data_IF_761775398844
#
_entry.id   IF_761775398844
#
_cell.length_a   1.000
_cell.length_b   1.000
_cell.length_c   1.000
_cell.angle_alpha   90.00
_cell.angle_beta   90.00
_cell.angle_gamma   90.00
#
_symmetry.space_group_name_H-M   'P 1'
#
loop_
_entity.id
_entity.type
_entity.pdbx_description
1 polymer ?
#
# COMPACT_ATOMS: atom_id res chain seq x y z
N UNK A 1 17.43 -12.32 -12.74
CA UNK A 1 16.96 -12.94 -13.98
C UNK A 1 17.07 -11.52 -14.93
N UNK A 2 16.35 -10.67 -14.95
CA UNK A 2 15.98 -9.56 -15.15
C UNK A 2 17.33 -8.82 -16.09
N UNK A 3 18.40 -9.20 -14.79
CA UNK A 3 19.23 -8.21 -15.26
C UNK A 3 20.52 -9.04 -15.98
N UNK A 4 20.55 -10.01 -16.09
CA UNK A 4 21.05 -10.76 -16.96
C UNK A 4 20.29 -11.18 -18.43
N UNK A 5 19.67 -10.44 -18.85
CA UNK A 5 18.14 -10.16 -20.33
C UNK A 5 17.87 -11.04 -20.02
N UNK A 6 17.26 -12.42 -19.32
CA UNK A 6 16.63 -13.56 -18.67
C UNK A 6 15.19 -13.10 -18.57
N UNK A 7 14.34 -13.11 -19.59
CA UNK A 7 12.72 -12.96 -19.19
C UNK A 7 11.86 -14.17 -18.88
N UNK A 8 11.28 -14.42 -17.97
CA UNK A 8 10.29 -15.57 -17.81
C UNK A 8 9.15 -15.14 -17.92
N UNK A 9 8.71 -15.49 -19.27
CA UNK A 9 7.34 -15.37 -20.36
C UNK A 9 6.25 -15.53 -19.22
N UNK A 10 6.90 -16.35 -18.15
CA UNK A 10 4.76 -17.07 -17.99
C UNK A 10 5.42 -17.82 -16.22
N UNK A 11 4.73 -17.12 -15.87
CA UNK A 11 4.93 -17.31 -13.93
C UNK A 11 3.70 -17.20 -12.81
N UNK A 12 3.84 -17.69 -11.93
CA UNK A 12 3.14 -17.42 -10.64
C UNK A 12 3.60 -16.64 -9.94
N UNK A 13 3.06 -15.54 -9.24
CA UNK A 13 4.25 -15.42 -7.87
C UNK A 13 3.60 -15.87 -6.22
N UNK A 14 3.63 -16.67 -5.95
CA UNK A 14 3.39 -17.33 -4.84
C UNK A 14 3.49 -16.50 -3.77
N UNK A 15 4.58 -16.01 -3.44
CA UNK A 15 4.74 -15.26 -2.18
C UNK A 15 4.13 -13.90 -2.19
N UNK A 16 3.76 -13.39 -3.38
CA UNK A 16 2.89 -11.91 -3.70
C UNK A 16 1.67 -12.41 -3.39
N UNK A 17 0.91 -13.43 -4.11
CA UNK A 17 -0.09 -14.14 -3.81
C UNK A 17 -0.39 -14.95 -2.51
N UNK A 18 0.61 -15.01 -1.51
CA UNK A 18 0.43 -15.61 0.02
C UNK A 18 -0.27 -13.75 0.58
N UNK A 19 1.32 -12.95 0.31
CA UNK A 19 1.10 -11.32 1.16
C UNK A 19 -0.51 -10.62 0.80
N UNK A 20 -1.04 -10.92 -0.44
CA UNK A 20 -2.35 -10.09 -0.61
C UNK A 20 -3.71 -10.80 -0.17
N UNK A 21 -3.33 -11.90 0.70
CA UNK A 21 -4.10 -13.07 1.45
C UNK A 21 -4.48 -12.54 2.76
N UNK A 22 -2.76 -13.02 3.09
CA UNK A 22 -2.45 -12.87 4.60
C UNK A 22 -1.40 -12.14 5.25
N UNK A 23 -1.10 -10.97 4.39
CA UNK A 23 0.14 -9.67 4.67
C UNK A 23 1.20 -10.31 4.59
N UNK A 24 2.00 -9.35 4.62
CA UNK A 24 3.65 -9.39 4.58
C UNK A 24 4.19 -10.38 5.80
N UNK A 25 3.78 -10.63 7.16
CA UNK A 25 4.53 -11.37 7.63
C UNK A 25 4.14 -13.05 7.35
N UNK A 26 3.15 -13.23 6.26
CA UNK A 26 2.52 -14.50 6.31
C UNK A 26 3.15 -14.87 5.23
N UNK A 27 4.44 -14.38 4.32
CA UNK A 27 4.01 -14.13 3.00
C UNK A 27 5.24 -15.73 2.42
N UNK A 28 6.12 -15.88 3.52
CA UNK A 28 7.27 -16.65 2.78
C UNK A 28 6.91 -18.31 3.05
N UNK A 29 7.42 -19.00 2.20
CA UNK A 29 7.31 -20.24 1.96
C UNK A 29 7.36 -21.16 3.26
N UNK A 30 8.44 -21.09 4.02
CA UNK A 30 8.25 -21.75 5.19
C UNK A 30 7.41 -21.48 5.81
N UNK A 31 7.02 -20.20 6.42
CA UNK A 31 5.44 -19.67 6.85
C UNK A 31 4.24 -19.94 6.32
N UNK A 32 4.48 -20.18 4.91
CA UNK A 32 3.27 -21.20 4.37
C UNK A 32 2.85 -22.43 4.29
N UNK A 33 4.51 -22.94 4.27
CA UNK A 33 3.83 -24.62 4.32
C UNK A 33 3.30 -25.13 5.55
N UNK A 34 3.64 -23.96 6.56
CA UNK A 34 3.60 -24.16 8.13
C UNK A 34 2.30 -24.01 8.41
N UNK A 35 1.42 -23.24 7.76
CA UNK A 35 -0.14 -22.67 7.70
C UNK A 35 -0.54 -23.49 6.91
N UNK A 36 -0.32 -23.78 5.68
CA UNK A 36 -0.67 -25.06 4.27
C UNK A 36 -0.83 -26.26 5.25
N UNK A 37 0.49 -27.10 5.82
CA UNK A 37 0.49 -28.86 5.67
C UNK A 37 0.65 -28.57 6.80
N UNK A 38 0.78 -27.54 7.94
CA UNK A 38 1.93 -27.83 9.62
C UNK A 38 3.30 -28.66 9.14
N UNK A 39 3.69 -28.53 8.32
CA UNK A 39 5.35 -28.61 7.92
C UNK A 39 6.23 -27.80 7.84
N UNK A 40 7.22 -27.97 9.22
CA UNK A 40 8.42 -26.75 9.09
C UNK A 40 9.50 -27.33 7.98
N UNK A 41 9.61 -26.19 7.15
CA UNK A 41 10.79 -26.29 5.97
C UNK A 41 11.84 -26.05 7.06
N UNK A 42 13.11 -26.86 6.50
CA UNK A 42 14.46 -26.63 7.10
C UNK A 42 15.06 -25.62 6.56
N UNK A 43 15.77 -24.81 6.75
CA UNK A 43 16.49 -23.43 6.20
C UNK A 43 17.83 -23.77 6.72
N UNK A 44 18.51 -24.70 7.19
CA UNK A 44 19.91 -24.96 7.49
C UNK A 44 21.08 -24.87 6.27
N UNK A 45 20.18 -25.28 4.83
CA UNK A 45 21.24 -24.87 3.41
C UNK A 45 20.95 -23.66 2.97
N UNK A 46 20.48 -22.34 3.45
CA UNK A 46 19.80 -21.35 2.60
C UNK A 46 21.26 -20.70 2.08
N UNK A 47 21.29 -20.27 3.36
CA UNK A 47 23.02 -19.45 3.01
C UNK A 47 24.13 -20.01 3.01
N UNK A 48 24.45 -21.60 2.41
CA UNK A 48 25.54 -22.09 1.96
C UNK A 48 25.99 -21.75 0.56
N UNK A 49 27.15 -21.76 0.54
CA UNK A 49 28.23 -20.91 -0.81
C UNK A 49 27.88 -22.58 -1.62
N UNK A 50 26.51 -21.43 -2.40
CA UNK A 50 26.11 -22.96 -3.99
C UNK A 50 26.98 -22.95 -5.01
N UNK A 51 28.19 -21.88 -4.89
CA UNK A 51 29.21 -21.93 -6.17
C UNK A 51 30.52 -23.17 -6.21
N UNK A 52 30.33 -23.97 -5.13
CA UNK A 52 31.24 -25.28 -4.70
C UNK A 52 30.98 -26.16 -5.89
N UNK A 53 31.58 -26.59 -6.63
CA UNK A 53 31.70 -28.56 -6.97
C UNK A 53 32.50 -29.19 -6.67
N UNK A 54 32.15 -30.15 -7.02
CA UNK A 54 30.53 -31.11 -7.20
C UNK A 54 29.43 -30.68 -6.22
N UNK A 55 28.59 -30.41 -6.12
CA UNK A 55 27.82 -30.00 -5.63
C UNK A 55 27.23 -31.14 -4.53
N UNK A 56 27.32 -31.09 -2.97
CA UNK A 56 27.29 -32.06 -2.25
C UNK A 56 25.59 -33.01 -2.49
N UNK A 57 25.52 -33.65 -2.13
CA UNK A 57 24.12 -34.58 -1.73
C UNK A 57 22.83 -33.88 -0.97
N UNK A 58 23.50 -33.39 -0.01
CA UNK A 58 22.30 -32.51 0.52
C UNK A 58 21.74 -31.69 0.27
N UNK A 59 23.06 -30.75 -0.71
CA UNK A 59 22.49 -29.75 -1.44
C UNK A 59 21.56 -30.12 -2.38
N UNK A 60 21.84 -31.13 -3.15
CA UNK A 60 20.81 -30.96 -4.04
C UNK A 60 19.48 -32.08 -3.48
N UNK A 61 19.46 -32.43 -2.62
CA UNK A 61 18.14 -32.57 -1.62
C UNK A 61 17.46 -31.73 -1.30
N UNK A 62 18.14 -30.77 -0.83
CA UNK A 62 17.57 -29.27 -0.99
C UNK A 62 16.72 -28.51 -1.64
N UNK A 63 17.58 -28.22 -2.88
CA UNK A 63 17.35 -27.44 -3.76
C UNK A 63 16.23 -28.63 -4.43
N UNK A 64 15.91 -29.91 -4.54
CA UNK A 64 14.90 -30.25 -5.50
C UNK A 64 13.60 -30.58 -4.18
N UNK A 65 13.62 -30.81 -2.70
CA UNK A 65 12.68 -30.42 -1.34
C UNK A 65 12.32 -28.84 -2.03
N UNK A 66 13.13 -27.71 -1.95
CA UNK A 66 12.33 -26.87 -2.33
C UNK A 66 11.59 -26.54 -3.57
N UNK A 67 11.75 -27.18 -4.62
CA UNK A 67 11.13 -27.13 -5.60
C UNK A 67 9.91 -28.12 -5.66
N UNK A 68 9.77 -28.97 -5.02
CA UNK A 68 8.64 -30.08 -4.71
C UNK A 68 7.73 -29.18 -3.74
N UNK A 69 8.51 -28.70 -3.04
CA UNK A 69 7.03 -27.85 -1.46
C UNK A 69 6.58 -26.49 -1.99
N UNK A 70 7.56 -26.06 -3.56
CA UNK A 70 7.05 -24.82 -3.87
C UNK A 70 5.63 -24.95 -5.19
N UNK A 71 5.76 -26.44 -5.02
CA UNK A 71 4.57 -26.74 -6.51
C UNK A 71 3.61 -27.50 -5.70
N UNK A 72 3.69 -27.96 -4.37
CA UNK A 72 3.05 -28.61 -3.54
C UNK A 72 1.96 -27.24 -2.94
N UNK A 73 2.67 -25.69 -2.81
CA UNK A 73 1.75 -24.78 -2.16
C UNK A 73 1.09 -24.18 -3.91
N UNK A 74 1.61 -24.20 -4.69
CA UNK A 74 1.01 -23.75 -5.59
C UNK A 74 -0.41 -24.46 -6.12
N UNK A 75 -0.69 -25.94 -5.92
CA UNK A 75 -1.47 -26.61 -5.79
C UNK A 75 -2.60 -26.44 -5.19
N UNK A 76 -2.09 -25.69 -3.67
CA UNK A 76 -2.52 -25.60 -2.20
C UNK A 76 -3.71 -24.17 -2.29
N UNK A 77 -2.62 -23.29 -3.27
CA UNK A 77 -3.16 -21.80 -3.27
C UNK A 77 -4.10 -22.17 -5.03
N UNK A 78 -4.13 -22.70 -5.64
CA UNK A 78 -4.98 -22.77 -6.67
C UNK A 78 -6.03 -23.61 -6.37
N UNK A 79 -6.46 -23.94 -5.51
CA UNK A 79 -7.57 -25.25 -4.56
C UNK A 79 -8.29 -24.06 -3.79
N UNK A 80 -7.64 -23.25 -2.91
CA UNK A 80 -8.26 -22.93 -2.03
C UNK A 80 -8.73 -20.96 -2.25
N UNK A 81 -7.55 -20.59 -2.80
CA UNK A 81 -7.49 -19.06 -3.36
C UNK A 81 -7.19 -18.62 -4.93
N UNK A 82 -7.84 -19.73 -5.92
CA UNK A 82 -7.87 -19.90 -7.05
C UNK A 82 -7.95 -18.17 -7.80
N UNK A 83 -8.82 -17.87 -7.41
CA UNK A 83 -8.88 -16.09 -8.32
C UNK A 83 -7.98 -15.20 -7.55
N UNK A 84 -7.24 -14.95 -5.89
CA UNK A 84 -6.27 -14.19 -5.69
C UNK A 84 -4.81 -14.77 -6.86
N UNK A 85 -4.63 -15.78 -7.04
CA UNK A 85 -3.51 -16.91 -7.97
C UNK A 85 -3.76 -16.34 -9.13
N UNK A 86 -4.41 -16.42 -9.75
CA UNK A 86 -4.94 -15.64 -10.73
C UNK A 86 -4.55 -14.09 -11.34
N UNK A 87 -4.69 -13.24 -9.91
CA UNK A 87 -4.14 -12.27 -10.32
C UNK A 87 -2.63 -12.48 -9.67
N UNK A 88 -1.88 -12.99 -9.69
CA UNK A 88 -0.43 -12.99 -9.43
C UNK A 88 0.27 -13.75 -10.98
N UNK A 89 -0.47 -14.02 -11.55
CA UNK A 89 0.06 -14.22 -12.74
C UNK A 89 0.44 -13.65 -14.00
N UNK A 90 1.65 -14.02 -14.55
CA UNK A 90 2.42 -13.20 -15.33
C UNK A 90 2.88 -14.05 -16.75
N UNK A 91 2.01 -13.78 -17.27
CA UNK A 91 1.92 -14.36 -19.14
C UNK A 91 2.86 -13.22 -20.12
N UNK A 92 3.31 -12.28 -19.75
CA UNK A 92 3.74 -11.46 -20.85
C UNK A 92 2.86 -10.26 -21.79
N UNK A 93 1.38 -10.71 -21.24
CA UNK A 93 0.44 -9.61 -21.93
C UNK A 93 0.59 -8.33 -21.28
N UNK A 94 0.55 -7.30 -22.01
CA UNK A 94 0.66 -5.44 -21.28
C UNK A 94 -0.62 -5.09 -21.18
N UNK A 95 -0.47 -4.83 -20.25
CA UNK A 95 -1.97 -3.80 -19.97
C UNK A 95 -2.45 -2.82 -20.48
N UNK A 96 -3.56 -2.89 -21.36
CA UNK A 96 -4.12 -1.26 -22.25
C UNK A 96 -4.15 -0.11 -21.36
N UNK A 97 -2.95 0.15 -21.40
CA UNK A 97 -2.72 2.21 -20.65
C UNK A 97 -2.16 3.16 -21.65
N UNK A 98 -2.47 4.12 -21.21
CA UNK A 98 -2.14 5.36 -21.82
C UNK A 98 -0.78 5.07 -21.38
N UNK A 99 0.43 5.49 -22.62
CA UNK A 99 1.87 5.29 -22.80
C UNK A 99 2.76 6.02 -21.50
N UNK A 100 2.14 7.11 -21.03
CA UNK A 100 2.90 8.13 -20.29
C UNK A 100 2.74 7.38 -18.56
N UNK A 101 1.73 6.64 -18.30
CA UNK A 101 1.73 5.77 -17.10
C UNK A 101 2.28 4.73 -17.27
N UNK A 102 2.54 3.91 -18.13
CA UNK A 102 3.44 2.26 -18.06
C UNK A 102 4.49 2.70 -17.22
N UNK A 103 5.33 3.53 -17.48
CA UNK A 103 6.79 3.65 -16.59
C UNK A 103 6.80 3.43 -15.34
N UNK A 104 5.24 4.14 -14.55
CA UNK A 104 4.96 3.97 -12.87
C UNK A 104 4.25 3.04 -12.96
N UNK A 105 3.64 2.48 -13.97
CA UNK A 105 2.87 0.50 -13.37
C UNK A 105 4.50 -0.84 -13.70
N UNK A 106 5.54 -0.30 -14.30
CA UNK A 106 6.85 -1.36 -14.17
C UNK A 106 7.39 -0.79 -13.33
N UNK A 107 7.52 0.48 -12.65
CA UNK A 107 8.35 1.09 -11.41
C UNK A 107 9.33 1.59 -11.30
N UNK A 108 10.00 2.10 -12.32
CA UNK A 108 11.07 2.62 -13.63
C UNK A 108 11.31 3.73 -14.02
N UNK A 109 9.51 4.71 -13.20
CA UNK A 109 9.75 5.77 -13.89
C UNK A 109 10.72 6.80 -13.12
N UNK A 110 11.31 7.38 -14.25
CA UNK A 110 12.60 8.07 -13.91
C UNK A 110 11.89 9.55 -13.34
N UNK A 111 11.21 10.12 -13.69
CA UNK A 111 10.21 11.14 -13.74
C UNK A 111 9.31 11.56 -12.31
N UNK A 112 9.03 12.52 -11.69
CA UNK A 112 7.97 12.33 -11.06
C UNK A 112 6.96 12.57 -11.90
N UNK A 113 5.61 12.14 -11.33
CA UNK A 113 4.26 12.57 -11.69
C UNK A 113 4.04 13.62 -12.94
N UNK A 114 4.54 14.60 -11.96
CA UNK A 114 4.24 16.42 -12.41
C UNK A 114 4.86 16.48 -13.39
N UNK A 115 5.91 15.79 -13.46
CA UNK A 115 7.08 15.92 -14.72
C UNK A 115 6.69 15.36 -16.02
N UNK A 116 6.13 13.71 -15.60
CA UNK A 116 6.10 13.10 -16.61
C UNK A 116 4.51 13.90 -17.19
N UNK A 117 3.64 14.14 -16.60
CA UNK A 117 2.69 14.74 -17.27
C UNK A 117 2.93 16.02 -18.11
N UNK A 118 4.05 16.54 -17.47
CA UNK A 118 4.22 17.42 -18.26
C UNK A 118 5.09 17.31 -19.60
N UNK A 119 5.90 16.57 -19.40
CA UNK A 119 6.60 15.74 -20.69
C UNK A 119 5.31 15.09 -21.91
N UNK A 120 4.63 13.83 -21.07
CA UNK A 120 4.10 13.98 -22.44
C UNK A 120 2.41 14.72 -23.08
N UNK A 121 2.45 15.84 -22.25
CA UNK A 121 1.82 16.89 -23.11
C UNK A 121 3.05 17.53 -24.07
N UNK A 122 4.26 18.06 -23.98
CA UNK A 122 4.86 18.21 -24.79
C UNK A 122 5.16 17.68 -26.09
N UNK A 123 5.16 16.09 -26.07
CA UNK A 123 5.02 15.06 -26.79
C UNK A 123 3.88 15.17 -27.54
N UNK A 124 2.54 15.45 -26.94
CA UNK A 124 1.38 15.77 -28.14
C UNK A 124 0.14 14.35 -26.94
N UNK A 125 1.02 13.89 -26.14
CA UNK A 125 0.38 12.24 -25.53
C UNK A 125 -0.93 12.66 -24.80
N UNK A 126 -0.41 14.20 -24.15
CA UNK A 126 -1.92 14.48 -23.15
C UNK A 126 -2.15 15.73 -23.76
N UNK A 127 -3.56 16.22 -24.35
CA UNK A 127 -4.22 17.02 -24.89
C UNK A 127 -4.66 18.09 -23.89
N UNK A 128 -5.21 17.69 -22.33
CA UNK A 128 -5.60 18.55 -21.60
C UNK A 128 -5.57 18.02 -20.35
N UNK A 129 -5.60 18.42 -19.27
CA UNK A 129 -5.65 18.07 -17.27
C UNK A 129 -6.98 16.70 -17.64
N UNK A 130 -8.06 17.15 -18.21
CA UNK A 130 -9.34 16.15 -17.78
C UNK A 130 -8.79 14.57 -18.35
N UNK A 131 -7.81 14.51 -19.23
CA UNK A 131 -7.09 13.42 -20.10
C UNK A 131 -6.35 12.06 -19.10
N UNK A 132 -5.76 13.37 -18.33
CA UNK A 132 -5.13 12.85 -17.08
C UNK A 132 -5.92 11.86 -16.01
N UNK A 133 -6.96 12.35 -15.83
CA UNK A 133 -7.88 11.56 -14.98
C UNK A 133 -8.24 10.31 -15.83
N UNK A 134 -9.19 10.49 -17.24
CA UNK A 134 -9.56 9.78 -17.91
C UNK A 134 -8.88 8.63 -17.84
N UNK A 135 -7.18 8.47 -18.40
CA UNK A 135 -6.29 7.78 -18.52
C UNK A 135 -6.10 6.69 -17.10
N UNK A 136 -6.19 7.29 -16.40
CA UNK A 136 -5.65 6.76 -14.83
C UNK A 136 -7.31 6.19 -14.34
N UNK A 137 -8.51 6.40 -15.03
CA UNK A 137 -9.59 5.90 -14.70
C UNK A 137 -9.84 4.83 -15.82
N UNK A 138 -9.12 4.62 -17.24
CA UNK A 138 -9.26 3.65 -17.84
C UNK A 138 -8.26 2.78 -16.99
N UNK A 139 -6.95 3.11 -16.70
CA UNK A 139 -6.12 1.92 -16.05
C UNK A 139 -6.68 1.39 -15.07
N UNK A 140 -7.45 2.10 -13.97
CA UNK A 140 -8.25 1.37 -12.88
C UNK A 140 -8.82 -0.05 -13.42
N UNK A 141 -9.58 0.00 -14.50
CA UNK A 141 -10.23 -0.73 -14.75
C UNK A 141 -9.43 -1.46 -15.73
N UNK A 142 -8.29 -1.53 -16.24
CA UNK A 142 -7.40 -2.42 -17.24
C UNK A 142 -6.52 -2.68 -16.12
N UNK A 143 -5.88 -2.87 -15.16
CA UNK A 143 -4.87 -3.35 -14.74
C UNK A 143 -5.50 -4.14 -13.37
N UNK A 144 -5.04 -5.13 -13.78
CA UNK A 144 -5.53 -6.17 -12.74
C UNK A 144 -4.70 -7.10 -11.89
N UNK A 145 -3.14 -6.79 -12.48
CA UNK A 145 -2.15 -7.21 -11.21
C UNK A 145 -2.02 -6.67 -10.16
N UNK A 146 -2.03 -7.13 -9.04
CA UNK A 146 -2.27 -6.46 -7.88
C UNK A 146 -1.16 -4.86 -7.24
N UNK A 147 0.37 -5.73 -8.05
CA UNK A 147 1.66 -4.87 -7.59
C UNK A 147 1.17 -3.15 -8.60
N UNK A 148 0.98 -3.51 -9.73
CA UNK A 148 0.72 -2.70 -10.68
C UNK A 148 -0.94 -2.10 -10.55
N UNK A 149 -1.49 -2.15 -9.83
CA UNK A 149 -2.56 -1.44 -9.40
C UNK A 149 -2.06 -0.66 -8.09
N UNK A 150 -1.43 -1.26 -6.87
CA UNK A 150 -0.87 -0.42 -6.02
C UNK A 150 -0.05 0.68 -6.26
N UNK A 151 0.80 0.72 -7.42
CA UNK A 151 0.98 1.69 -8.15
C UNK A 151 0.56 2.48 -8.81
N UNK A 152 -0.35 2.30 -9.45
CA UNK A 152 -1.30 3.35 -10.30
C UNK A 152 -2.28 3.78 -9.02
N UNK A 153 -2.79 3.60 -8.00
CA UNK A 153 -3.46 3.88 -6.97
C UNK A 153 -2.45 5.18 -6.11
N UNK A 154 -1.00 4.92 -6.46
CA UNK A 154 0.07 5.92 -5.44
C UNK A 154 -0.06 6.79 -6.53
N UNK A 155 -0.05 6.57 -7.89
CA UNK A 155 0.57 7.73 -9.05
C UNK A 155 -1.10 9.06 -8.60
N UNK A 156 -1.80 8.12 -9.17
CA UNK A 156 -3.54 9.10 -8.88
C UNK A 156 -3.20 9.87 -7.50
N UNK A 157 -2.71 9.02 -6.56
CA UNK A 157 -2.15 10.14 -4.86
C UNK A 157 -1.53 11.55 -5.22
N UNK A 158 -0.27 10.98 -5.31
CA UNK A 158 0.58 11.67 -6.07
C UNK A 158 0.37 12.83 -6.97
N UNK A 159 -0.87 12.68 -8.17
CA UNK A 159 -1.06 13.68 -8.90
C UNK A 159 -2.56 14.12 -8.55
N UNK A 160 -3.32 13.83 -7.49
CA UNK A 160 -4.02 14.30 -6.67
C UNK A 160 -5.26 14.27 -7.39
N UNK A 161 -5.50 13.64 -7.88
CA UNK A 161 -6.51 13.37 -8.75
C UNK A 161 -7.82 12.68 -7.97
N UNK A 162 -8.37 13.74 -6.89
CA UNK A 162 -9.68 13.46 -5.77
C UNK A 162 -11.23 13.65 -6.69
N UNK A 163 -10.97 13.35 -8.38
CA UNK A 163 -12.17 12.90 -9.05
C UNK A 163 -12.41 12.04 -9.09
N UNK A 164 -11.34 10.96 -8.89
CA UNK A 164 -11.02 9.19 -8.70
C UNK A 164 -11.79 8.69 -7.55
N UNK A 165 -11.99 9.47 -6.77
CA UNK A 165 -12.49 8.86 -5.40
C UNK A 165 -13.97 7.89 -5.49
N UNK A 166 -14.94 8.02 -6.17
CA UNK A 166 -15.62 7.62 -6.55
C UNK A 166 -15.70 6.54 -7.28
N UNK A 167 -13.85 6.06 -7.89
CA UNK A 167 -13.95 4.58 -8.50
C UNK A 167 -12.95 3.85 -7.42
N UNK A 168 -12.45 4.54 -6.78
CA UNK A 168 -10.79 3.93 -5.63
C UNK A 168 -12.69 3.56 -4.30
N UNK A 169 -13.12 4.04 -3.77
CA UNK A 169 -14.23 3.85 -2.85
C UNK A 169 -13.96 2.37 -2.99
N UNK A 170 -14.89 1.96 -3.74
CA UNK A 170 -15.30 0.38 -3.77
C UNK A 170 -13.85 -0.38 -3.73
N UNK A 171 -12.47 -0.08 -3.84
CA UNK A 171 -11.36 -0.49 -3.83
C UNK A 171 -10.99 -0.81 -2.39
N UNK A 172 -11.58 0.02 -1.11
CA UNK A 172 -11.36 -0.63 -0.25
C UNK A 172 -12.25 -1.89 0.60
N UNK A 173 -12.66 -2.95 -0.31
CA UNK A 173 -13.37 -3.96 -0.53
C UNK A 173 -12.52 -4.86 -1.25
N UNK A 174 -11.94 -4.33 -2.24
CA UNK A 174 -10.83 -5.66 -2.90
C UNK A 174 -10.52 -7.02 -1.90
N UNK A 175 -10.46 -7.94 -3.21
CA UNK A 175 -10.26 -9.35 -2.66
C UNK A 175 -8.64 -9.65 -1.76
N UNK A 176 -7.95 -8.48 -2.57
CA UNK A 176 -5.84 -8.29 -2.09
C UNK A 176 -5.89 -7.52 -0.90
N UNK A 177 -5.53 -7.53 -0.28
CA UNK A 177 -5.02 -6.83 1.02
C UNK A 177 -3.73 -5.81 0.65
N UNK A 178 -3.46 -5.66 -0.47
CA UNK A 178 -2.18 -4.38 -1.15
C UNK A 178 -3.50 -3.39 -1.79
N UNK A 179 -4.42 -3.80 -2.18
CA UNK A 179 -5.48 -2.80 -3.20
C UNK A 179 -6.14 -2.37 -1.87
N UNK A 180 -6.66 -2.93 -1.20
CA UNK A 180 -7.26 -2.01 0.42
C UNK A 180 -6.27 -1.44 0.97
N UNK A 181 -5.22 -1.90 0.90
CA UNK A 181 -4.43 -0.66 2.04
C UNK A 181 -3.66 0.22 1.01
N UNK A 182 -3.58 -0.14 -0.03
CA UNK A 182 -3.91 0.86 -1.14
C UNK A 182 -4.47 1.90 -1.61
N UNK A 183 -5.43 1.50 -1.79
CA UNK A 183 -7.11 2.37 -1.50
C UNK A 183 -6.71 3.89 -0.49
N UNK A 184 -6.86 3.05 0.52
CA UNK A 184 -6.88 4.18 2.15
C UNK A 184 -5.90 5.03 2.05
N UNK A 185 -4.32 4.06 1.82
CA UNK A 185 -3.70 5.78 1.53
C UNK A 185 -4.18 6.34 0.43
N UNK A 186 -4.63 6.23 -0.66
CA UNK A 186 -4.77 6.89 -1.40
C UNK A 186 -5.90 8.05 -1.30
N UNK A 187 -6.78 7.96 -0.79
CA UNK A 187 -8.11 8.27 -0.27
C UNK A 187 -7.61 9.70 0.57
N UNK A 188 -6.91 8.95 1.38
CA UNK A 188 -6.33 9.66 3.21
C UNK A 188 -5.00 10.42 3.04
N UNK A 189 -4.27 10.47 2.10
CA UNK A 189 -3.28 11.56 1.20
C UNK A 189 -4.36 12.47 -0.08
N UNK A 190 -5.12 12.44 -0.81
CA UNK A 190 -6.14 13.04 -1.07
C UNK A 190 -7.11 13.76 -0.51
N UNK A 191 -7.05 13.39 0.89
CA UNK A 191 -8.14 14.06 1.93
C UNK A 191 -9.40 13.67 1.64
N UNK A 192 -10.01 12.47 1.07
CA UNK A 192 -10.94 12.75 0.66
C UNK A 192 -12.03 12.02 2.24
N UNK A 193 -12.82 13.18 2.33
CA UNK A 193 -13.90 13.37 3.80
C UNK A 193 -14.56 11.78 3.97
N UNK A 194 -15.61 11.34 2.40
CA UNK A 194 -16.61 10.38 2.25
C UNK A 194 -15.46 8.98 2.89
N UNK A 195 -14.16 9.53 2.90
CA UNK A 195 -13.77 8.27 2.99
C UNK A 195 -13.13 7.59 4.49
N UNK A 196 -14.06 8.57 5.24
CA UNK A 196 -13.61 8.14 7.03
C UNK A 196 -14.16 7.19 7.48
N UNK A 197 -15.80 7.14 7.15
CA UNK A 197 -16.50 5.38 7.88
C UNK A 197 -16.18 4.27 6.56
N UNK A 198 -15.87 4.62 5.43
CA UNK A 198 -15.09 3.38 4.97
C UNK A 198 -13.89 2.98 5.07
N UNK A 199 -13.17 3.67 5.65
CA UNK A 199 -11.35 3.45 6.22
C UNK A 199 -12.13 2.90 7.78
N UNK A 200 -12.35 3.60 8.60
CA UNK A 200 -12.72 2.90 10.05
C UNK A 200 -13.21 1.18 10.06
N UNK A 201 -13.60 0.86 8.98
CA UNK A 201 -14.00 -0.36 8.74
C UNK A 201 -12.80 -1.54 8.64
N UNK A 202 -12.04 -0.77 8.09
CA UNK A 202 -10.49 -1.19 7.92
C UNK A 202 -9.62 -1.21 8.82
N UNK A 203 -9.64 -0.68 10.32
CA UNK A 203 -8.92 -0.79 11.28
C UNK A 203 -9.29 -2.14 11.88
N UNK A 204 -9.99 -3.11 11.82
CA UNK A 204 -10.62 -4.46 11.89
C UNK A 204 -10.55 -5.28 10.91
N UNK A 205 -9.28 -5.19 9.59
CA UNK A 205 -9.03 -5.78 8.84
C UNK A 205 -8.35 -7.32 9.24
N UNK A 206 -8.27 -8.00 8.41
CA UNK A 206 -7.40 -9.40 9.02
C UNK A 206 -5.60 -9.28 8.62
N UNK A 207 -5.24 -8.17 7.96
CA UNK A 207 -4.18 -7.94 7.27
C UNK A 207 -3.82 -6.56 8.34
N UNK A 208 -2.30 -7.17 8.82
CA UNK A 208 -1.95 -5.81 9.52
C UNK A 208 -1.22 -4.19 8.89
N UNK A 209 -1.17 -4.90 7.52
CA UNK A 209 -0.65 -3.50 6.65
C UNK A 209 -1.81 -2.95 6.36
N UNK A 210 -3.16 -3.79 5.98
CA UNK A 210 -4.39 -2.61 6.07
C UNK A 210 -5.05 -2.23 7.36
N UNK A 211 -4.54 -2.31 8.30
CA UNK A 211 -4.97 -1.77 9.34
C UNK A 211 -3.99 -0.77 9.69
N UNK A 212 -2.44 -0.60 9.48
CA UNK A 212 -1.61 0.44 9.66
C UNK A 212 -1.90 1.91 8.36
N UNK A 213 -2.10 0.95 7.24
CA UNK A 213 -2.51 1.89 6.56
C UNK A 213 -3.72 3.03 6.46
N UNK A 214 -5.22 1.80 6.98
CA UNK A 214 -5.90 2.58 7.45
C UNK A 214 -6.37 3.67 8.58
N UNK A 215 -5.31 3.06 9.97
CA UNK A 215 -5.06 4.39 10.94
C UNK A 215 -3.85 5.69 10.00
N UNK A 216 -3.19 5.54 9.29
CA UNK A 216 -2.52 6.08 8.90
C UNK A 216 -3.29 7.23 7.68
N UNK A 217 -3.98 6.93 7.42
CA UNK A 217 -5.05 7.74 6.23
C UNK A 217 -6.07 8.48 7.41
N UNK A 218 -6.85 7.68 8.41
CA UNK A 218 -7.84 8.90 9.52
C UNK A 218 -6.50 9.50 9.81
N UNK A 219 -5.55 9.10 10.56
CA UNK A 219 -4.87 10.98 11.06
C UNK A 219 -4.73 11.69 10.05
N UNK A 220 -4.30 11.32 8.44
CA UNK A 220 -4.44 12.64 7.63
C UNK A 220 -5.20 13.16 7.40
N UNK A 221 -6.75 12.54 7.54
CA UNK A 221 -8.09 12.88 7.71
C UNK A 221 -8.32 13.64 8.62
N UNK A 222 -8.53 13.65 9.69
CA UNK A 222 -9.13 14.45 11.01
C UNK A 222 -7.72 15.25 11.80
N UNK A 223 -6.19 15.04 11.13
CA UNK A 223 -5.94 16.42 11.48
C UNK A 223 -5.94 17.66 10.76
N UNK A 224 -6.44 17.09 9.81
CA UNK A 224 -6.77 18.50 8.87
C UNK A 224 -7.93 19.20 9.12
N UNK A 225 -8.64 18.36 9.76
CA UNK A 225 -10.19 19.19 10.07
C UNK A 225 -9.82 19.63 11.69
N UNK A 226 -8.83 19.41 12.35
CA UNK A 226 -8.53 19.68 13.66
C UNK A 226 -7.76 21.28 13.21
N UNK A 227 -7.50 21.36 11.85
CA UNK A 227 -6.76 22.63 11.46
C UNK A 227 -7.92 23.88 11.20
N UNK A 228 -8.83 23.35 10.49
CA UNK A 228 -9.66 24.06 9.55
C UNK A 228 -10.95 24.29 11.00
N UNK A 229 -10.88 24.28 11.71
CA UNK A 229 -12.18 24.47 13.06
C UNK A 229 -11.20 25.54 13.53
N UNK A 230 -10.02 26.05 13.72
CA UNK A 230 -9.46 26.73 14.72
C UNK A 230 -9.98 28.20 13.98
N UNK A 231 -10.67 29.28 14.40
CA UNK A 231 -10.50 30.56 13.96
C UNK A 231 -9.55 31.35 13.84
N UNK A 232 -9.62 32.15 12.92
CA UNK A 232 -8.91 32.99 12.26
C UNK A 232 -8.83 33.96 13.45
N UNK A 233 -7.31 34.97 14.01
CA UNK A 233 -7.41 35.84 14.62
C UNK A 233 -8.12 36.86 14.39
N UNK A 234 -8.89 37.38 15.10
CA UNK A 234 -9.64 38.48 14.35
C UNK A 234 -8.78 40.20 14.84
N UNK A 235 -8.14 40.83 14.10
CA UNK A 235 -7.79 42.11 13.39
C UNK A 235 -9.14 42.94 14.18
N UNK A 236 -8.17 43.39 15.32
CA UNK A 236 -9.04 44.53 16.48
C UNK A 236 -8.60 46.03 15.17
N UNK A 237 -9.43 46.85 15.31
CA UNK A 237 -9.33 48.38 14.10
C UNK A 237 -7.82 48.83 14.49
N UNK A 238 -7.88 49.04 15.76
CA UNK A 238 -6.23 49.25 16.31
C UNK A 238 -5.05 48.57 16.11
N UNK A 239 -5.05 47.47 15.16
CA UNK A 239 -3.78 46.71 14.95
C UNK A 239 -3.31 45.52 16.17
N UNK A 240 -4.19 45.61 16.94
CA UNK A 240 -3.92 44.45 17.86
C UNK A 240 -4.07 42.81 17.48
N UNK A 241 -3.92 42.16 17.22
CA UNK A 241 -4.74 40.72 16.96
C UNK A 241 -4.98 39.91 18.38
N UNK A 242 -6.03 39.36 18.68
CA UNK A 242 -6.65 38.90 19.72
C UNK A 242 -6.51 37.32 19.37
N UNK A 243 -6.43 36.47 20.18
CA UNK A 243 -6.48 35.16 20.09
C UNK A 243 -7.32 34.60 21.01
N UNK A 244 -8.84 33.84 20.63
CA UNK A 244 -9.77 33.78 21.36
C UNK A 244 -9.26 32.23 21.21
N UNK A 245 -9.09 32.10 22.59
CA UNK A 245 -9.08 30.40 23.18
C UNK A 245 -10.77 30.47 23.39
N UNK A 246 -11.17 29.00 22.97
CA UNK A 246 -12.22 29.04 23.39
C UNK A 246 -12.10 28.15 24.70
N UNK A 247 -12.01 28.17 25.72
CA UNK A 247 -11.97 26.90 27.20
C UNK A 247 -13.53 26.81 26.70
N UNK A 248 -13.48 25.80 25.80
CA UNK A 248 -14.79 24.57 26.17
C UNK A 248 -14.58 24.39 27.71
N UNK A 249 -15.20 25.17 28.84
CA UNK A 249 -16.21 24.31 30.18
C UNK A 249 -16.12 23.25 29.67
N UNK A 250 -15.77 22.37 30.50
CA UNK A 250 -16.82 21.12 30.89
C UNK A 250 -15.94 20.74 32.44
N UNK A 251 -17.02 20.91 33.66
CA UNK A 251 -16.89 20.84 34.63
C UNK A 251 -16.27 19.52 35.46
N UNK A 252 -14.96 19.50 36.51
CA UNK A 252 -14.70 19.12 37.47
C UNK A 252 -14.57 17.38 37.41
N UNK A 253 -13.35 17.09 37.83
CA UNK A 253 -12.64 17.21 38.74
C UNK A 253 -11.22 16.52 39.30
N UNK A 254 -10.50 16.56 39.94
CA UNK A 254 -8.82 15.98 40.56
C UNK A 254 -7.85 15.96 39.91
N UNK A 255 -7.08 16.51 39.03
CA UNK A 255 -5.76 16.54 38.40
C UNK A 255 -5.40 18.16 38.67
N UNK A 256 -4.67 18.21 39.83
CA UNK A 256 -3.74 19.48 40.28
C UNK A 256 -2.69 18.85 41.43
N UNK A 257 -2.58 17.32 41.26
CA UNK A 257 -1.96 16.93 42.69
C UNK A 257 -0.48 16.68 41.72
N UNK A 258 -0.22 16.44 40.78
CA UNK A 258 0.87 15.76 40.29
C UNK A 258 2.02 17.36 39.57
N UNK A 259 1.02 18.56 39.14
CA UNK A 259 1.81 19.68 39.04
C UNK A 259 2.40 20.70 40.30
N UNK A 260 1.71 20.35 41.61
CA UNK A 260 2.22 20.83 42.89
C UNK A 260 3.55 20.27 43.25
N UNK A 261 3.51 18.67 42.97
CA UNK A 261 4.38 18.00 43.13
C UNK A 261 6.25 18.13 42.42
N UNK A 262 5.57 18.44 41.17
CA UNK A 262 6.13 19.15 39.74
C UNK A 262 7.39 20.14 40.14
N UNK A 263 6.84 21.02 40.89
CA UNK A 263 7.34 22.56 41.30
C UNK A 263 8.27 22.56 42.28
N UNK A 264 7.92 21.48 43.62
CA UNK A 264 8.81 21.04 44.38
C UNK A 264 9.97 20.15 44.51
N UNK A 265 9.76 19.56 43.00
CA UNK A 265 10.90 19.16 43.10
C UNK A 265 11.80 19.50 42.35
N UNK A 266 11.36 21.22 41.26
CA UNK A 266 12.56 21.86 40.91
C UNK A 266 13.23 22.99 41.59
N UNK A 267 12.78 22.76 42.79
CA UNK A 267 12.63 23.64 43.86
C UNK A 267 14.02 23.51 45.39
N UNK A 268 14.66 22.12 44.87
CA UNK A 268 14.86 21.55 46.05
C UNK A 268 16.66 21.50 45.56
#
# INVERSE_FOLDING_TARGET
MAERGLQVAHYYDLEATCRSIFGQHESSLAAMLQRAFGYHLDKSLQRTDWTRRPLPPAMIAYAARDAEVTLALYHWLDTHYHTILQLHETNGKADLVAHWIEPFLRGNAALSPEMAVTEAKAQGQIVNRAQVAADCRAALVMVKHPMRRNRLLRLIADLSLTQLAGDILPLLQAPTSDERAASARALGRMSIQAAIEPISVLLNDPVLDVRKAAQTALRNLLTKELRQTRPAPARAADGTRSWVVENTQSSNDDDNGWKSRLRSIIDA
#
